data_IF_657165356605
#
_entry.id   IF_657165356605
#
_cell.length_a   1.000
_cell.length_b   1.000
_cell.length_c   1.000
_cell.angle_alpha   90.00
_cell.angle_beta   90.00
_cell.angle_gamma   90.00
#
_symmetry.space_group_name_H-M   'P 1'
#
loop_
_entity.id
_entity.type
_entity.pdbx_description
1 polymer ?
#
# COMPACT_ATOMS: atom_id res chain seq x y z
N UNK A 1 -34.90 -18.64 -36.77
CA UNK A 1 -35.46 -18.37 -35.21
C UNK A 1 -34.50 -16.89 -35.37
N UNK A 2 -34.81 -16.04 -33.79
CA UNK A 2 -34.58 -14.74 -33.53
C UNK A 2 -33.02 -14.31 -33.54
N UNK A 3 -32.36 -15.27 -33.29
CA UNK A 3 -30.70 -15.55 -33.39
C UNK A 3 -30.35 -15.10 -35.06
N UNK A 4 -30.95 -15.88 -36.03
CA UNK A 4 -30.70 -16.21 -37.60
C UNK A 4 -31.17 -14.95 -37.90
N UNK A 5 -31.98 -14.50 -37.14
CA UNK A 5 -32.65 -12.66 -37.61
C UNK A 5 -31.96 -11.78 -37.51
N UNK A 6 -31.46 -11.81 -36.36
CA UNK A 6 -30.55 -11.11 -35.35
C UNK A 6 -29.49 -11.00 -36.56
N UNK A 7 -28.59 -12.01 -36.90
CA UNK A 7 -27.82 -12.07 -37.40
C UNK A 7 -27.80 -11.33 -38.81
N UNK A 8 -28.64 -11.95 -39.45
CA UNK A 8 -29.11 -11.44 -41.01
C UNK A 8 -29.43 -10.01 -41.00
N UNK A 9 -29.88 -9.04 -40.01
CA UNK A 9 -29.74 -7.65 -39.99
C UNK A 9 -28.43 -7.03 -39.08
N UNK A 10 -27.51 -7.93 -38.70
CA UNK A 10 -26.34 -7.31 -38.04
C UNK A 10 -26.72 -6.66 -36.79
N UNK A 11 -27.67 -6.65 -36.22
CA UNK A 11 -28.05 -6.77 -34.44
C UNK A 11 -27.46 -7.70 -33.65
N UNK A 12 -26.78 -7.22 -32.45
CA UNK A 12 -26.81 -7.83 -31.38
C UNK A 12 -27.45 -8.36 -30.80
N UNK A 13 -27.45 -9.87 -30.35
CA UNK A 13 -28.14 -10.97 -29.77
C UNK A 13 -27.36 -11.45 -28.03
N UNK A 14 -28.71 -11.50 -27.25
CA UNK A 14 -28.89 -11.95 -25.69
C UNK A 14 -29.65 -12.74 -26.10
N UNK A 15 -29.18 -14.42 -25.98
CA UNK A 15 -30.11 -15.49 -25.85
C UNK A 15 -29.87 -16.40 -24.06
N UNK A 16 -31.14 -15.80 -23.46
CA UNK A 16 -30.64 -16.59 -22.32
C UNK A 16 -30.73 -18.04 -22.01
N UNK A 17 -29.75 -18.54 -20.91
CA UNK A 17 -29.56 -19.65 -21.49
C UNK A 17 -28.45 -19.96 -22.42
N UNK A 18 -28.38 -19.40 -23.54
CA UNK A 18 -27.52 -20.51 -24.77
C UNK A 18 -25.94 -19.20 -25.19
N UNK A 19 -25.10 -19.70 -24.40
CA UNK A 19 -24.12 -18.13 -24.26
C UNK A 19 -23.27 -18.57 -26.14
N UNK A 20 -23.44 -19.66 -26.45
CA UNK A 20 -23.58 -19.86 -28.11
C UNK A 20 -23.63 -19.08 -29.27
N UNK A 21 -24.83 -18.87 -28.23
CA UNK A 21 -25.94 -17.64 -29.19
C UNK A 21 -25.92 -16.23 -28.94
N UNK A 22 -24.62 -15.65 -28.00
CA UNK A 22 -25.15 -14.43 -27.96
C UNK A 22 -23.71 -13.57 -28.37
N UNK A 23 -23.93 -12.61 -28.79
CA UNK A 23 -22.90 -11.70 -28.88
C UNK A 23 -22.13 -10.73 -27.77
N UNK A 24 -23.19 -10.65 -27.41
CA UNK A 24 -22.69 -9.89 -25.12
C UNK A 24 -23.45 -10.77 -24.15
N UNK A 25 -22.62 -10.66 -23.65
CA UNK A 25 -23.30 -11.33 -21.85
C UNK A 25 -23.99 -10.04 -21.26
N UNK A 26 -24.69 -9.79 -20.61
CA UNK A 26 -25.42 -8.71 -19.63
C UNK A 26 -24.71 -8.87 -18.27
N UNK A 27 -23.76 -7.91 -18.12
CA UNK A 27 -23.60 -8.00 -16.58
C UNK A 27 -24.75 -7.44 -15.57
N UNK A 28 -24.23 -7.99 -14.49
CA UNK A 28 -24.73 -7.48 -13.21
C UNK A 28 -24.16 -6.30 -12.92
N UNK A 29 -25.37 -5.75 -12.74
CA UNK A 29 -25.16 -3.70 -12.57
C UNK A 29 -25.46 -3.38 -10.97
N UNK A 30 -24.84 -2.32 -10.54
CA UNK A 30 -24.77 -1.17 -9.28
C UNK A 30 -24.78 -0.12 -9.99
N UNK A 31 -26.11 0.66 -9.83
CA UNK A 31 -26.35 1.76 -10.14
C UNK A 31 -26.06 2.80 -9.63
N UNK A 32 -25.49 4.00 -9.56
CA UNK A 32 -25.60 4.98 -8.36
C UNK A 32 -24.98 5.74 -9.98
N UNK A 33 -25.93 6.13 -10.53
CA UNK A 33 -26.05 6.96 -11.21
C UNK A 33 -25.34 8.55 -11.28
N UNK A 34 -24.28 8.94 -11.86
CA UNK A 34 -23.95 8.25 -13.13
C UNK A 34 -22.71 7.15 -12.87
N UNK A 35 -22.42 7.17 -11.54
CA UNK A 35 -21.18 6.20 -11.70
C UNK A 35 -22.02 4.17 -11.49
N UNK A 36 -21.42 4.24 -12.11
CA UNK A 36 -21.98 2.64 -12.50
C UNK A 36 -21.13 1.68 -12.43
N UNK A 37 -21.24 0.47 -11.75
CA UNK A 37 -20.50 -0.67 -11.20
C UNK A 37 -20.90 -2.24 -12.09
N UNK A 38 -20.08 -2.52 -13.24
CA UNK A 38 -20.43 -3.65 -13.99
C UNK A 38 -19.78 -5.07 -13.28
N UNK A 39 -20.52 -6.74 -13.12
CA UNK A 39 -19.62 -7.31 -12.68
C UNK A 39 -19.72 -8.56 -13.59
N UNK A 40 -18.98 -9.11 -14.16
CA UNK A 40 -19.15 -10.10 -15.25
C UNK A 40 -18.45 -11.34 -15.09
N UNK A 41 -18.80 -12.56 -15.36
CA UNK A 41 -17.83 -13.83 -15.24
C UNK A 41 -17.77 -14.34 -16.58
N UNK A 42 -18.51 -13.37 -17.49
CA UNK A 42 -18.52 -13.93 -19.28
C UNK A 42 -19.26 -14.97 -19.64
N UNK A 43 -20.65 -15.20 -18.48
CA UNK A 43 -21.43 -16.55 -18.00
C UNK A 43 -20.90 -17.46 -17.45
N UNK A 44 -19.79 -17.83 -16.93
CA UNK A 44 -19.37 -18.76 -16.27
C UNK A 44 -19.78 -19.15 -14.71
N UNK A 45 -20.13 -18.07 -14.16
CA UNK A 45 -20.56 -18.56 -12.70
C UNK A 45 -21.65 -17.17 -12.31
N UNK A 46 -22.57 -17.47 -12.96
CA UNK A 46 -24.03 -16.04 -12.71
C UNK A 46 -24.05 -15.89 -11.10
N UNK A 47 -23.88 -17.56 -10.14
CA UNK A 47 -24.49 -17.22 -8.90
C UNK A 47 -23.58 -16.37 -7.91
N UNK A 48 -22.47 -16.39 -8.61
CA UNK A 48 -20.62 -15.53 -7.52
C UNK A 48 -21.14 -14.43 -8.34
N UNK A 49 -21.60 -14.01 -9.78
CA UNK A 49 -21.41 -12.70 -9.48
C UNK A 49 -22.67 -12.19 -8.66
N UNK A 50 -23.86 -12.90 -8.77
CA UNK A 50 -25.00 -12.29 -7.88
C UNK A 50 -24.25 -12.00 -6.65
N UNK A 51 -23.52 -12.84 -5.70
CA UNK A 51 -23.25 -12.59 -4.17
C UNK A 51 -22.27 -11.46 -4.77
N UNK A 52 -21.09 -11.46 -5.64
CA UNK A 52 -20.65 -9.88 -5.39
C UNK A 52 -21.43 -8.82 -5.85
N UNK A 53 -22.00 -8.84 -6.54
CA UNK A 53 -22.94 -7.90 -6.67
C UNK A 53 -23.85 -7.68 -5.21
N UNK A 54 -24.19 -8.38 -4.61
CA UNK A 54 -24.73 -7.90 -3.13
C UNK A 54 -23.87 -7.60 -2.52
N UNK A 55 -22.90 -8.04 -2.00
CA UNK A 55 -21.95 -7.38 -1.20
C UNK A 55 -21.13 -6.27 -1.73
N UNK A 56 -21.46 -5.71 -3.03
CA UNK A 56 -21.06 -4.41 -3.17
C UNK A 56 -22.09 -3.38 -3.58
N UNK A 57 -23.25 -3.85 -3.55
CA UNK A 57 -24.50 -3.20 -3.21
C UNK A 57 -24.56 -3.13 -1.84
N UNK A 58 -24.37 -2.93 -0.61
CA UNK A 58 -23.74 -2.91 0.86
C UNK A 58 -23.23 -2.23 1.00
N UNK A 59 -22.19 -2.08 0.19
CA UNK A 59 -20.71 -1.26 0.51
C UNK A 59 -20.62 -0.12 -0.02
N UNK A 60 -21.71 -0.06 -0.90
CA UNK A 60 -21.17 1.32 -2.05
C UNK A 60 -22.59 2.32 -1.49
N UNK A 61 -22.09 3.55 -1.14
CA UNK A 61 -23.41 4.72 -0.93
C UNK A 61 -24.02 5.24 -1.76
N UNK A 62 -25.26 5.41 -1.14
CA UNK A 62 -26.56 5.94 -2.14
C UNK A 62 -25.66 7.09 -3.17
N UNK A 63 -25.41 8.07 -2.24
CA UNK A 63 -25.02 9.50 -2.54
C UNK A 63 -23.59 9.43 -3.43
N UNK A 64 -23.37 8.23 -3.54
CA UNK A 64 -21.73 8.10 -4.68
C UNK A 64 -22.35 9.41 -6.14
N UNK A 65 -23.45 8.85 -6.57
CA UNK A 65 -24.09 9.85 -7.92
C UNK A 65 -24.25 11.59 -7.17
N UNK A 66 -24.66 11.89 -6.48
CA UNK A 66 -25.01 13.33 -5.84
C UNK A 66 -23.16 13.49 -6.27
N UNK A 67 -22.73 13.09 -5.22
CA UNK A 67 -21.24 13.65 -5.47
C UNK A 67 -20.67 13.78 -6.95
N UNK A 68 -20.73 12.92 -7.55
CA UNK A 68 -20.40 12.66 -9.06
C UNK A 68 -21.07 13.53 -9.92
N UNK A 69 -22.07 14.13 -9.74
CA UNK A 69 -22.83 14.80 -10.18
C UNK A 69 -22.63 16.86 -10.12
N UNK A 70 -22.21 16.76 -8.55
CA UNK A 70 -21.76 17.49 -8.33
C UNK A 70 -20.72 18.35 -8.93
N UNK A 71 -19.71 17.03 -8.73
CA UNK A 71 -18.12 17.01 -9.27
C UNK A 71 -17.88 17.39 -11.11
N UNK A 72 -19.05 16.86 -11.58
CA UNK A 72 -19.12 17.19 -13.02
C UNK A 72 -19.13 18.38 -13.41
N UNK A 73 -20.28 19.22 -12.57
CA UNK A 73 -20.97 21.03 -12.57
C UNK A 73 -19.54 21.46 -12.72
N UNK A 74 -18.79 21.06 -11.66
CA UNK A 74 -18.06 21.81 -11.38
C UNK A 74 -16.37 22.22 -11.70
N UNK A 75 -16.13 20.99 -12.94
CA UNK A 75 -15.20 20.62 -13.09
C UNK A 75 -14.63 21.10 -14.16
N UNK A 76 -15.07 22.09 -15.00
CA UNK A 76 -14.32 23.28 -15.76
C UNK A 76 -13.95 24.10 -14.58
N UNK A 77 -14.66 24.75 -13.59
CA UNK A 77 -13.89 26.08 -12.66
C UNK A 77 -13.03 25.26 -12.21
N UNK A 78 -12.89 24.25 -11.97
CA UNK A 78 -11.57 23.99 -10.93
C UNK A 78 -10.44 23.92 -12.08
N UNK A 79 -10.90 23.28 -13.32
CA UNK A 79 -9.39 22.99 -14.16
C UNK A 79 -9.16 24.34 -14.64
N UNK A 80 -9.81 25.44 -14.79
CA UNK A 80 -9.93 27.05 -14.63
C UNK A 80 -8.69 27.37 -13.54
N UNK A 81 -8.78 27.22 -12.31
CA UNK A 81 -8.22 27.54 -11.04
C UNK A 81 -6.69 26.93 -10.87
N UNK A 82 -6.74 25.54 -11.15
CA UNK A 82 -5.73 25.31 -10.26
C UNK A 82 -5.59 24.27 -12.11
N UNK A 83 -4.04 24.89 -12.43
CA UNK A 83 -4.21 24.01 -14.19
C UNK A 83 -2.81 23.05 -13.97
N UNK A 84 -2.22 22.42 -12.42
CA UNK A 84 -1.59 21.68 -12.56
C UNK A 84 -2.27 20.18 -12.50
N UNK A 85 -2.60 19.37 -13.30
CA UNK A 85 -3.03 18.02 -12.98
C UNK A 85 -3.15 17.20 -11.92
N UNK A 86 -1.70 17.07 -11.12
CA UNK A 86 -1.76 16.50 -9.98
C UNK A 86 -2.34 17.55 -8.51
N UNK A 87 -2.28 18.51 -8.60
CA UNK A 87 -2.77 19.43 -7.47
C UNK A 87 -4.82 19.39 -7.86
N UNK A 88 -5.10 18.92 -9.34
CA UNK A 88 -6.38 19.05 -9.20
C UNK A 88 -6.72 17.51 -8.53
N UNK A 89 -5.72 16.55 -9.38
CA UNK A 89 -5.97 15.28 -8.45
C UNK A 89 -6.19 15.30 -6.99
N UNK A 90 -5.50 15.71 -6.37
CA UNK A 90 -5.00 15.85 -4.98
C UNK A 90 -6.39 17.07 -4.36
N UNK A 91 -7.16 17.80 -5.00
CA UNK A 91 -8.08 18.80 -4.58
C UNK A 91 -9.23 17.75 -4.41
N UNK A 92 -9.47 16.85 -5.83
CA UNK A 92 -10.56 15.99 -5.78
C UNK A 92 -10.54 14.48 -4.39
N UNK A 93 -9.68 14.14 -4.33
CA UNK A 93 -9.74 13.72 -3.35
C UNK A 93 -9.83 13.80 -2.04
N UNK A 94 -8.87 14.81 -1.51
CA UNK A 94 -9.35 15.70 -0.32
C UNK A 94 -10.85 16.27 -0.29
N UNK A 95 -11.28 16.93 -1.30
CA UNK A 95 -12.94 17.23 -1.30
C UNK A 95 -14.41 15.81 -0.83
N UNK A 96 -13.32 14.94 -1.76
CA UNK A 96 -14.29 13.29 -1.79
C UNK A 96 -14.34 13.06 0.00
N UNK A 97 -13.09 12.78 0.87
CA UNK A 97 -13.40 12.63 1.88
C UNK A 97 -12.96 13.60 3.33
N UNK A 98 -13.81 14.79 2.75
CA UNK A 98 -14.08 15.47 3.52
C UNK A 98 -15.46 15.93 3.93
N UNK A 99 -15.74 17.42 4.65
CA UNK A 99 -17.11 17.85 4.81
C UNK A 99 -17.77 18.12 3.78
N UNK A 100 -17.35 17.65 2.30
CA UNK A 100 -18.02 17.92 1.38
C UNK A 100 -19.20 16.87 1.33
N UNK A 101 -18.20 15.39 1.30
CA UNK A 101 -18.87 13.87 1.72
C UNK A 101 -20.01 13.97 2.40
N UNK A 102 -19.76 14.50 3.49
CA UNK A 102 -21.07 14.53 4.45
C UNK A 102 -21.97 15.17 4.36
N UNK A 103 -21.94 16.37 3.45
CA UNK A 103 -23.23 17.14 3.13
C UNK A 103 -23.76 16.40 2.17
N UNK A 104 -22.85 16.04 1.28
CA UNK A 104 -23.51 15.17 -0.01
C UNK A 104 -24.55 14.12 0.92
N UNK A 105 -23.56 12.96 1.98
CA UNK A 105 -24.22 11.82 2.00
C UNK A 105 -25.77 12.34 2.90
N UNK A 106 -25.80 13.37 3.36
CA UNK A 106 -27.11 14.08 4.48
C UNK A 106 -28.08 14.45 3.35
N UNK A 107 -28.10 14.30 1.82
CA UNK A 107 -28.56 15.09 0.82
C UNK A 107 -28.41 16.53 0.56
N UNK A 108 -27.91 17.20 1.67
CA UNK A 108 -27.71 18.72 1.29
C UNK A 108 -26.67 19.37 0.08
N UNK A 109 -26.76 19.07 -1.09
CA UNK A 109 -26.22 19.30 -2.29
C UNK A 109 -25.98 21.19 -2.27
N UNK A 110 -26.53 21.92 -1.60
CA UNK A 110 -26.21 23.19 -1.47
C UNK A 110 -25.17 23.92 -0.81
N UNK A 111 -24.86 22.91 0.38
CA UNK A 111 -23.93 22.81 1.53
C UNK A 111 -22.37 22.10 0.87
N UNK A 112 -23.19 21.09 0.25
CA UNK A 112 -21.74 20.49 -0.65
C UNK A 112 -21.22 21.47 -1.49
N UNK A 113 -21.77 22.21 -2.24
CA UNK A 113 -21.59 22.94 -3.53
C UNK A 113 -20.77 24.09 -2.81
N UNK A 114 -21.20 25.10 -1.74
CA UNK A 114 -20.45 25.65 -0.74
C UNK A 114 -19.08 25.60 -0.65
N UNK A 115 -19.07 23.59 0.02
CA UNK A 115 -17.86 23.25 0.58
C UNK A 115 -16.90 23.31 -0.23
N UNK A 116 -17.42 22.83 -1.62
CA UNK A 116 -16.42 22.52 -2.76
C UNK A 116 -16.03 24.51 -3.24
N UNK A 117 -16.64 24.95 -3.39
CA UNK A 117 -16.54 25.91 -3.38
C UNK A 117 -15.15 26.77 -2.32
N UNK A 118 -15.51 26.96 -1.25
CA UNK A 118 -14.85 27.56 -0.07
C UNK A 118 -13.22 27.09 -0.22
N UNK A 119 -13.20 25.40 -0.81
CA UNK A 119 -11.81 24.77 -0.44
C UNK A 119 -11.24 25.27 -2.01
N UNK A 120 -11.77 25.22 -3.19
CA UNK A 120 -11.12 25.57 -4.50
C UNK A 120 -10.61 27.01 -4.08
N UNK A 121 -11.69 28.16 -3.46
CA UNK A 121 -11.22 29.84 -3.28
C UNK A 121 -9.73 29.44 -2.30
N UNK A 122 -9.54 28.38 -1.48
CA UNK A 122 -9.04 28.47 -0.41
C UNK A 122 -7.72 27.75 -0.73
N UNK A 123 -7.66 26.97 -2.04
CA UNK A 123 -6.25 26.29 -2.64
C UNK A 123 -5.31 26.77 -2.36
N UNK A 124 -3.89 26.48 -2.02
CA UNK A 124 -3.00 26.50 -2.23
C UNK A 124 -2.37 26.00 -2.30
N UNK A 125 -1.06 25.92 -3.35
CA UNK A 125 0.07 25.36 -3.64
C UNK A 125 0.21 24.74 -2.42
N UNK A 126 0.08 23.50 -1.63
CA UNK A 126 0.84 22.62 -0.68
C UNK A 126 2.14 21.91 -0.79
N UNK A 127 2.99 22.11 -0.33
CA UNK A 127 4.56 21.03 -0.20
C UNK A 127 3.31 19.53 0.11
N UNK A 128 4.09 18.74 -0.47
CA UNK A 128 3.42 17.30 -0.54
C UNK A 128 3.77 16.85 0.73
N UNK A 129 3.36 15.07 0.72
CA UNK A 129 3.58 14.38 2.06
C UNK A 129 4.51 13.53 2.00
N UNK A 130 5.42 12.74 2.56
CA UNK A 130 5.83 11.61 2.41
C UNK A 130 5.04 10.53 3.50
N UNK A 131 5.20 8.93 3.24
CA UNK A 131 4.36 8.00 3.82
C UNK A 131 5.54 6.48 3.52
N UNK A 132 5.82 6.66 4.83
CA UNK A 132 6.72 5.86 5.11
C UNK A 132 5.91 3.87 5.34
N UNK A 133 6.00 3.30 4.43
CA UNK A 133 5.14 1.96 4.17
C UNK A 133 5.89 0.84 4.40
N UNK A 134 6.07 0.36 5.45
CA UNK A 134 6.27 -1.19 5.63
C UNK A 134 5.28 -2.32 4.42
N UNK A 135 5.88 -2.39 3.70
CA UNK A 135 5.20 -3.83 3.09
C UNK A 135 5.46 -5.15 3.41
N UNK A 136 5.79 -5.49 4.65
CA UNK A 136 5.46 -6.82 5.21
C UNK A 136 6.60 -7.89 4.50
N UNK A 137 6.52 -8.86 4.71
CA UNK A 137 7.81 -9.78 4.75
C UNK A 137 7.64 -10.40 2.70
N UNK A 138 6.75 -10.43 1.95
CA UNK A 138 6.73 -10.51 0.60
C UNK A 138 5.37 -10.81 0.04
N UNK A 139 4.47 -11.53 1.20
CA UNK A 139 3.05 -11.83 0.95
C UNK A 139 2.13 -10.22 0.95
N UNK A 140 1.73 -9.92 0.16
CA UNK A 140 0.38 -9.59 -0.65
C UNK A 140 -0.54 -9.44 0.59
N UNK A 141 -1.03 -10.51 1.12
CA UNK A 141 -1.86 -10.40 2.21
C UNK A 141 -2.02 -10.25 3.21
N UNK A 142 -0.10 -9.84 3.78
CA UNK A 142 0.02 -9.33 5.17
C UNK A 142 0.69 -7.76 4.83
N UNK A 143 -0.10 -6.95 3.86
CA UNK A 143 0.25 -5.65 3.66
C UNK A 143 -0.87 -5.31 4.47
N UNK A 144 -0.80 -4.21 5.52
CA UNK A 144 -2.14 -3.18 6.22
C UNK A 144 -3.03 -2.43 5.34
N UNK A 145 -4.26 -2.55 5.27
CA UNK A 145 -4.71 -2.13 4.74
C UNK A 145 -4.37 -0.25 4.83
N UNK A 146 -3.93 0.04 5.51
CA UNK A 146 -3.32 1.65 5.36
C UNK A 146 -2.51 1.39 3.96
N UNK A 147 -1.77 0.65 4.36
CA UNK A 147 -0.09 0.18 3.60
C UNK A 147 -0.80 0.19 2.02
N UNK A 148 -1.87 -0.51 1.71
CA UNK A 148 -2.76 -0.64 0.62
C UNK A 148 -3.28 1.12 -0.15
N UNK A 149 -3.23 1.38 1.15
CA UNK A 149 -3.72 2.40 0.55
C UNK A 149 -3.43 3.74 0.30
N UNK A 150 -2.16 3.87 1.05
CA UNK A 150 -1.24 4.52 0.54
C UNK A 150 -0.51 4.37 -0.52
N UNK A 151 -0.03 3.39 -1.20
CA UNK A 151 0.50 2.79 -2.14
C UNK A 151 -0.44 3.10 -3.58
N UNK A 152 -1.59 2.82 -3.46
CA UNK A 152 -2.95 3.39 -4.48
C UNK A 152 -3.15 4.52 -4.11
N UNK A 153 -2.82 5.94 -3.48
CA UNK A 153 -2.97 7.06 -3.23
C UNK A 153 -1.68 7.84 -3.79
N UNK A 154 -0.62 7.50 -4.04
CA UNK A 154 0.70 8.23 -4.11
C UNK A 154 0.72 8.21 -5.72
N UNK A 155 1.42 9.55 -5.57
CA UNK A 155 1.96 9.77 -7.14
C UNK A 155 3.50 9.08 -7.62
N UNK A 156 4.14 9.18 -6.40
CA UNK A 156 5.49 8.68 -6.39
C UNK A 156 5.81 7.31 -5.39
N UNK A 157 6.42 6.05 -6.19
CA UNK A 157 6.64 5.06 -5.02
C UNK A 157 7.84 5.20 -5.17
N UNK A 158 8.88 5.37 -4.14
CA UNK A 158 10.19 4.72 -3.96
C UNK A 158 10.46 3.90 -2.87
N UNK A 159 11.34 2.50 -3.72
CA UNK A 159 10.97 1.33 -3.53
C UNK A 159 12.18 0.48 -3.40
N UNK A 160 12.38 -0.35 -1.99
CA UNK A 160 13.49 -1.36 -1.85
C UNK A 160 13.54 -2.49 -2.57
N UNK A 161 14.78 -3.15 -2.72
CA UNK A 161 15.34 -4.48 -3.49
C UNK A 161 14.23 -5.53 -3.26
N UNK A 162 13.83 -5.39 -1.73
CA UNK A 162 13.48 -6.56 -0.75
C UNK A 162 11.38 -6.56 -0.84
N UNK A 163 11.08 -5.36 -1.75
CA UNK A 163 9.73 -5.58 -2.05
C UNK A 163 9.42 -6.39 -3.05
N UNK A 164 8.48 -7.68 -2.43
CA UNK A 164 8.23 -8.36 -3.66
C UNK A 164 6.82 -7.92 -5.19
N UNK A 165 7.33 -8.12 -6.32
CA UNK A 165 6.67 -7.76 -7.64
C UNK A 165 5.14 -8.01 -6.89
N UNK A 166 4.89 -8.78 -6.29
CA UNK A 166 2.96 -8.88 -6.04
C UNK A 166 2.72 -7.47 -5.84
N UNK A 167 3.31 -7.06 -4.70
CA UNK A 167 3.13 -5.47 -3.59
C UNK A 167 3.58 -4.40 -4.63
N UNK A 168 4.49 -4.67 -5.66
CA UNK A 168 4.36 -3.73 -6.64
C UNK A 168 3.42 -3.76 -7.51
N UNK A 169 2.68 -4.64 -8.16
CA UNK A 169 1.46 -4.70 -8.81
C UNK A 169 0.61 -4.10 -8.39
N UNK A 170 0.16 -4.00 -6.60
CA UNK A 170 -1.15 -3.22 -5.87
C UNK A 170 -0.76 -1.76 -6.54
N UNK A 171 0.83 -1.12 -6.72
CA UNK A 171 0.65 0.17 -6.87
C UNK A 171 -0.37 0.85 -8.01
N UNK A 172 -0.77 1.87 -7.72
CA UNK A 172 -1.33 2.37 -9.25
C UNK A 172 -0.70 2.66 -10.06
N UNK A 173 -1.67 2.08 -11.56
CA UNK A 173 -0.94 2.17 -12.60
C UNK A 173 -0.30 3.69 -12.91
N UNK A 174 -0.80 4.48 -12.78
CA UNK A 174 -0.32 6.01 -12.84
C UNK A 174 0.95 6.46 -12.65
N UNK A 175 0.91 6.05 -10.93
CA UNK A 175 2.08 6.17 -10.24
C UNK A 175 3.65 6.25 -10.74
N UNK A 176 4.81 6.89 -10.43
CA UNK A 176 5.86 6.75 -11.12
C UNK A 176 6.93 5.96 -10.08
N UNK A 177 7.33 4.86 -9.81
CA UNK A 177 8.08 4.06 -9.57
C UNK A 177 9.12 3.59 -9.32
N UNK A 178 10.13 4.20 -8.36
CA UNK A 178 11.69 4.38 -8.35
C UNK A 178 12.26 3.45 -7.67
N UNK A 179 12.92 2.35 -7.83
CA UNK A 179 13.95 1.49 -7.41
C UNK A 179 14.89 2.29 -6.58
N UNK A 180 15.41 2.10 -5.66
CA UNK A 180 16.37 2.66 -5.13
C UNK A 180 17.16 1.92 -3.67
N UNK A 181 16.45 0.58 -3.53
CA UNK A 181 17.18 -0.57 -3.79
C UNK A 181 18.61 -1.17 -4.46
N UNK A 182 19.31 -1.69 -3.24
CA UNK A 182 20.60 -2.84 -4.07
C UNK A 182 19.95 -3.54 -5.28
N UNK A 183 20.55 -3.36 -6.25
CA UNK A 183 20.21 -4.71 -7.30
C UNK A 183 21.73 -5.28 -7.53
N UNK A 184 21.97 -7.00 -7.58
CA UNK A 184 22.92 -7.32 -7.81
C UNK A 184 23.20 -6.99 -9.25
N UNK A 185 24.73 -6.20 -8.93
CA UNK A 185 25.22 -5.60 -10.24
C UNK A 185 25.56 -4.63 -10.55
N UNK A 186 24.39 -3.53 -9.75
CA UNK A 186 24.09 -2.39 -10.41
C UNK A 186 24.51 -1.43 -9.53
N UNK A 187 24.26 0.25 -9.76
CA UNK A 187 24.87 1.48 -8.50
C UNK A 187 23.82 1.23 -7.24
N UNK A 188 24.32 1.15 -6.25
CA UNK A 188 23.82 1.56 -4.95
C UNK A 188 23.12 3.05 -5.28
N UNK A 189 21.61 3.49 -4.66
CA UNK A 189 21.38 4.80 -4.57
C UNK A 189 22.12 4.78 -3.23
N UNK A 190 22.88 5.75 -3.11
CA UNK A 190 23.61 5.88 -1.80
C UNK A 190 21.77 6.09 -0.70
N UNK A 191 22.13 5.93 0.57
CA UNK A 191 21.06 6.80 1.44
C UNK A 191 20.59 8.14 1.30
N UNK A 192 21.92 9.02 1.70
CA UNK A 192 21.15 11.03 1.10
C UNK A 192 21.10 10.99 -0.19
N UNK A 193 21.07 10.11 -1.21
CA UNK A 193 19.96 10.42 -2.65
C UNK A 193 18.91 9.92 -2.66
N UNK A 194 18.55 8.67 -1.81
CA UNK A 194 17.02 8.55 -1.28
C UNK A 194 16.54 9.25 -1.06
N UNK A 195 17.19 9.98 0.56
CA UNK A 195 16.65 11.46 1.23
C UNK A 195 16.28 12.61 0.55
N UNK A 196 17.54 13.18 -0.51
CA UNK A 196 16.99 14.04 -1.54
C UNK A 196 15.89 13.81 -2.35
N UNK A 197 16.02 12.66 -2.99
CA UNK A 197 14.34 12.11 -3.59
C UNK A 197 13.32 12.24 -3.38
N UNK A 198 12.97 12.39 -1.85
CA UNK A 198 11.95 12.15 -0.80
C UNK A 198 11.43 13.47 -0.79
N UNK A 199 12.63 14.08 -0.49
CA UNK A 199 12.61 15.98 -0.41
C UNK A 199 12.33 16.18 -1.90
N UNK A 200 12.84 16.21 -3.03
CA UNK A 200 12.14 16.65 -4.34
C UNK A 200 11.13 16.94 -4.67
N UNK A 201 10.47 15.28 -4.44
CA UNK A 201 9.17 15.05 -4.69
C UNK A 201 7.81 15.55 -3.95
N UNK A 202 8.43 15.45 -2.76
CA UNK A 202 7.32 16.01 -1.69
C UNK A 202 7.46 17.67 -1.77
N UNK A 203 8.49 18.97 -2.28
CA UNK A 203 8.62 19.87 -2.59
C UNK A 203 7.44 20.24 -3.36
N UNK A 204 7.81 19.28 -4.48
CA UNK A 204 7.33 19.62 -6.07
C UNK A 204 5.55 19.15 -5.66
N UNK A 205 4.96 19.24 -4.37
CA UNK A 205 3.25 19.00 -3.59
C UNK A 205 3.11 17.31 -4.07
N UNK A 206 3.90 16.45 -4.51
CA UNK A 206 3.78 15.01 -4.68
C UNK A 206 3.19 14.37 -3.60
N UNK A 207 2.56 13.36 -3.31
CA UNK A 207 2.50 12.53 -2.61
C UNK A 207 3.10 11.13 -2.61
N UNK A 208 4.30 11.62 -1.86
CA UNK A 208 5.74 10.30 -2.23
C UNK A 208 5.21 9.37 -1.26
N UNK A 209 5.11 7.89 -1.59
CA UNK A 209 5.44 6.67 -0.75
C UNK A 209 6.91 6.16 -0.79
N UNK A 210 7.74 6.18 0.56
CA UNK A 210 8.68 5.20 0.69
C UNK A 210 8.31 3.87 0.89
N UNK A 211 8.40 2.76 0.38
CA UNK A 211 7.94 1.41 0.31
C UNK A 211 9.15 0.54 0.91
N UNK A 212 9.05 0.09 1.66
CA UNK A 212 10.12 -0.89 2.68
C UNK A 212 9.93 -2.37 2.23
N UNK A 213 10.50 -3.19 2.08
CA UNK A 213 9.99 -4.80 2.78
C UNK A 213 10.36 -4.75 4.51
N UNK A 214 9.47 -5.36 5.10
CA UNK A 214 9.09 -5.72 6.44
C UNK A 214 8.88 -4.83 7.11
N UNK A 215 9.12 -4.12 7.84
CA UNK A 215 8.40 -2.54 8.81
C UNK A 215 9.49 -1.81 8.54
N UNK A 216 9.32 -0.49 8.20
CA UNK A 216 10.36 0.57 8.54
C UNK A 216 11.36 0.75 9.12
N UNK A 217 11.13 0.68 10.69
CA UNK A 217 11.42 0.66 11.54
C UNK A 217 12.31 -0.18 12.46
N UNK A 218 12.37 -1.77 11.70
CA UNK A 218 13.14 -2.44 12.27
C UNK A 218 14.31 -2.99 11.14
N UNK A 219 15.09 -2.60 11.84
CA UNK A 219 16.76 -2.57 10.94
C UNK A 219 16.39 -1.58 9.71
N UNK A 220 15.12 -0.99 9.09
CA UNK A 220 14.98 -0.64 7.97
C UNK A 220 15.70 1.02 7.42
N UNK A 221 16.16 1.58 8.73
CA UNK A 221 16.90 2.78 8.28
C UNK A 221 15.77 4.06 8.24
N UNK A 222 14.51 3.37 8.71
CA UNK A 222 13.12 4.47 8.34
C UNK A 222 13.80 5.85 9.06
N UNK A 223 14.33 5.82 10.26
CA UNK A 223 14.34 6.65 11.39
C UNK A 223 15.16 8.29 10.80
N UNK A 224 16.24 7.38 9.93
CA UNK A 224 17.15 8.38 8.96
C UNK A 224 16.47 9.36 7.87
N UNK A 225 15.57 8.65 7.57
CA UNK A 225 14.98 9.18 6.00
C UNK A 225 13.73 9.95 6.83
N UNK A 226 13.60 9.75 8.27
CA UNK A 226 11.98 10.85 9.00
C UNK A 226 13.22 11.79 9.12
N UNK A 227 14.16 11.89 10.06
CA UNK A 227 14.51 13.08 10.44
C UNK A 227 14.96 14.25 9.29
N UNK A 228 15.29 13.87 7.92
CA UNK A 228 15.54 14.69 6.70
C UNK A 228 14.20 15.20 6.29
N UNK A 229 13.12 14.64 6.67
CA UNK A 229 11.94 15.45 6.50
C UNK A 229 11.35 16.17 7.38
N UNK A 230 11.20 15.57 8.79
CA UNK A 230 10.94 16.62 10.02
C UNK A 230 12.44 18.10 9.60
N UNK A 231 13.14 17.95 9.67
CA UNK A 231 14.25 19.09 9.23
C UNK A 231 13.89 20.15 8.04
N UNK A 232 13.70 19.45 7.33
CA UNK A 232 13.03 20.03 5.84
C UNK A 232 11.40 20.53 6.30
N UNK A 233 11.02 20.60 7.16
CA UNK A 233 9.20 20.37 7.63
C UNK A 233 8.47 19.92 6.76
N UNK A 234 8.95 18.75 5.83
CA UNK A 234 8.16 18.22 5.19
C UNK A 234 6.90 17.69 6.20
N UNK A 235 5.94 17.07 5.76
CA UNK A 235 4.79 16.70 6.35
C UNK A 235 4.89 15.02 5.98
N UNK A 236 4.63 13.67 6.89
CA UNK A 236 5.20 12.72 7.14
C UNK A 236 3.87 11.85 7.79
N UNK A 237 4.22 10.35 7.55
CA UNK A 237 3.21 9.83 8.13
C UNK A 237 3.92 8.26 8.13
N UNK A 238 4.13 7.86 8.93
CA UNK A 238 4.93 6.05 8.97
C UNK A 238 3.19 4.90 9.31
N UNK A 239 3.29 4.26 8.36
CA UNK A 239 2.70 3.03 8.19
C UNK A 239 3.83 1.54 8.73
N UNK A 240 3.10 0.47 9.74
CA UNK A 240 3.89 0.08 9.80
C UNK A 240 3.62 -1.03 9.05
N UNK A 241 4.73 -2.18 9.17
CA UNK A 241 4.41 -3.27 8.39
C UNK A 241 4.59 -4.76 9.14
N UNK A 242 4.48 -5.85 8.74
CA UNK A 242 4.63 -7.25 9.37
C UNK A 242 6.22 -7.38 9.50
N UNK A 243 7.08 -7.67 10.24
CA UNK A 243 8.34 -7.57 10.21
C UNK A 243 8.58 -8.88 9.81
N UNK A 244 10.11 -9.23 9.08
CA UNK A 244 10.52 -10.50 8.38
C UNK A 244 10.28 -11.35 9.85
N UNK A 245 10.88 -11.18 10.91
CA UNK A 245 10.57 -12.22 11.84
C UNK A 245 9.38 -12.81 12.75
N UNK A 246 7.95 -11.89 12.49
CA UNK A 246 6.99 -11.98 12.96
C UNK A 246 6.61 -13.02 11.55
N UNK A 247 6.46 -12.74 10.41
CA UNK A 247 5.96 -13.27 9.52
C UNK A 247 6.93 -14.94 8.67
N UNK A 248 7.75 -14.41 8.65
CA UNK A 248 8.59 -15.88 8.34
C UNK A 248 8.13 -16.72 9.57
N UNK A 249 8.34 -16.76 11.06
CA UNK A 249 8.15 -17.80 11.71
C UNK A 249 6.67 -18.07 12.11
N UNK A 250 5.93 -17.59 11.47
CA UNK A 250 4.30 -17.53 11.69
C UNK A 250 3.91 -18.54 10.72
N UNK A 251 4.75 -18.26 9.19
CA UNK A 251 4.52 -19.04 8.38
C UNK A 251 5.14 -20.81 8.28
N UNK A 252 6.17 -20.47 9.02
CA UNK A 252 6.93 -21.83 9.61
C UNK A 252 6.24 -22.81 10.66
N UNK A 253 4.90 -22.04 11.77
CA UNK A 253 4.75 -22.60 12.66
C UNK A 253 5.68 -22.52 13.40
N UNK A 254 6.85 -21.51 13.68
CA UNK A 254 7.51 -21.24 15.00
C UNK A 254 7.17 -20.54 15.68
N UNK A 255 6.36 -20.13 16.89
CA UNK A 255 6.10 -19.33 17.81
C UNK A 255 7.57 -18.40 18.47
N UNK A 256 7.79 -17.32 17.89
CA UNK A 256 8.33 -16.21 18.92
C UNK A 256 8.60 -16.39 20.00
N UNK A 257 7.48 -16.55 20.57
CA UNK A 257 7.42 -16.37 22.58
C UNK A 257 6.59 -17.99 22.91
N UNK A 258 6.82 -18.52 23.86
CA UNK A 258 6.20 -19.87 24.32
C UNK A 258 6.23 -19.84 25.90
N UNK A 259 5.17 -20.24 26.82
CA UNK A 259 4.81 -20.23 28.26
C UNK A 259 6.35 -21.04 28.66
N UNK A 260 6.84 -22.12 27.85
CA UNK A 260 7.43 -22.78 28.95
C UNK A 260 8.59 -22.64 28.75
N UNK A 261 9.18 -22.11 26.96
CA UNK A 261 10.62 -22.42 26.49
C UNK A 261 11.17 -21.13 26.43
N UNK A 262 10.41 -19.90 25.74
CA UNK A 262 10.92 -18.07 25.99
C UNK A 262 10.10 -17.56 26.21
N UNK A 263 10.25 -16.63 26.94
CA UNK A 263 9.04 -15.67 27.42
C UNK A 263 9.56 -14.03 27.04
N UNK A 264 10.44 -13.98 26.23
CA UNK A 264 11.30 -12.92 25.80
C UNK A 264 11.88 -12.99 24.16
N UNK A 265 11.39 -12.40 23.10
CA UNK A 265 12.37 -12.24 22.13
C UNK A 265 13.01 -11.10 21.56
N UNK A 266 13.97 -11.38 21.14
CA UNK A 266 15.20 -9.93 21.05
C UNK A 266 15.44 -9.65 19.49
N UNK A 267 15.32 -9.07 18.69
CA UNK A 267 15.63 -8.93 17.38
C UNK A 267 16.74 -7.81 17.26
N UNK A 268 17.83 -8.76 16.78
CA UNK A 268 19.31 -8.49 16.68
C UNK A 268 19.83 -8.40 15.43
N UNK A 269 20.93 -7.61 14.40
CA UNK A 269 21.33 -7.37 13.27
C UNK A 269 22.70 -8.30 13.21
N UNK A 270 22.58 -9.05 12.76
CA UNK A 270 24.66 -9.83 11.95
C UNK A 270 24.88 -8.79 11.61
N UNK A 271 24.95 -7.61 11.23
CA UNK A 271 25.48 -6.95 10.68
C UNK A 271 25.73 -5.80 11.55
N UNK A 272 26.99 -5.86 11.79
CA UNK A 272 27.90 -5.22 12.66
C UNK A 272 28.65 -3.66 12.30
N UNK A 273 28.32 -2.56 12.90
CA UNK A 273 28.80 -1.47 11.94
C UNK A 273 30.50 -2.12 11.91
N UNK A 274 31.21 -1.19 10.75
CA UNK A 274 32.23 -1.61 10.96
C UNK A 274 33.62 -0.92 11.60
N UNK A 275 33.01 -0.16 12.90
CA UNK A 275 33.85 0.37 14.03
C UNK A 275 33.94 -0.96 15.17
N UNK A 276 33.23 -1.66 14.78
CA UNK A 276 33.52 -2.96 16.13
C UNK A 276 32.56 -2.65 17.00
N UNK A 277 31.70 -1.68 17.05
CA UNK A 277 31.19 -1.57 18.58
C UNK A 277 30.51 -3.32 19.03
N UNK A 278 30.98 -3.09 20.04
CA UNK A 278 30.61 -4.39 21.04
C UNK A 278 29.61 -4.53 21.00
N UNK A 279 29.35 -5.82 20.34
CA UNK A 279 27.26 -6.06 20.30
C UNK A 279 28.15 -7.27 21.81
N UNK A 280 26.86 -6.45 22.63
CA UNK A 280 26.41 -7.57 24.11
C UNK A 280 26.15 -9.03 24.23
N UNK A 281 26.75 -9.63 23.35
CA UNK A 281 26.78 -11.21 23.49
C UNK A 281 26.19 -12.03 24.71
N UNK A 282 26.76 -11.17 25.89
CA UNK A 282 26.20 -11.79 27.10
C UNK A 282 24.71 -11.59 27.08
N UNK A 283 24.35 -10.68 27.17
CA UNK A 283 23.29 -10.77 27.37
C UNK A 283 21.90 -11.19 26.25
N UNK A 284 22.50 -11.46 25.02
CA UNK A 284 22.14 -12.35 24.10
C UNK A 284 21.87 -13.72 24.19
N UNK A 285 23.10 -14.40 24.74
CA UNK A 285 23.02 -15.60 25.70
C UNK A 285 22.36 -15.92 26.70
N UNK A 286 21.64 -15.85 26.93
CA UNK A 286 20.89 -16.17 27.86
C UNK A 286 19.57 -17.19 27.76
N UNK A 287 19.24 -18.04 28.15
CA UNK A 287 18.13 -18.72 28.04
C UNK A 287 16.84 -18.09 28.43
N UNK A 288 15.67 -19.70 28.31
CA UNK A 288 14.76 -19.01 28.00
C UNK A 288 13.88 -17.77 26.77
N UNK A 289 14.78 -17.31 25.85
CA UNK A 289 14.51 -16.17 25.30
C UNK A 289 14.26 -16.71 23.59
N UNK A 290 14.30 -16.39 22.54
CA UNK A 290 13.97 -16.34 21.26
C UNK A 290 15.16 -15.24 20.60
N UNK A 291 16.06 -15.96 20.18
CA UNK A 291 16.93 -14.19 18.97
C UNK A 291 16.55 -14.37 17.89
N UNK A 292 15.95 -13.45 17.22
CA UNK A 292 15.87 -12.98 15.59
C UNK A 292 17.24 -12.64 15.07
N UNK A 293 17.41 -13.17 14.48
CA UNK A 293 18.79 -12.58 13.84
C UNK A 293 18.28 -12.54 12.36
N UNK A 294 18.56 -10.79 12.09
CA UNK A 294 18.60 -10.10 10.82
C UNK A 294 19.54 -9.79 9.82
N UNK A 295 19.26 -9.83 8.43
CA UNK A 295 21.20 -10.00 7.80
C UNK A 295 22.35 -10.98 8.32
N UNK A 296 21.85 -11.89 9.05
CA UNK A 296 22.91 -12.87 9.97
C UNK A 296 23.24 -14.33 9.11
N UNK A 297 22.73 -14.46 7.69
CA UNK A 297 23.02 -15.92 7.12
C UNK A 297 24.40 -15.82 7.04
N UNK A 298 25.06 -14.93 6.36
CA UNK A 298 27.01 -14.65 6.02
C UNK A 298 27.51 -14.67 7.04
N UNK A 299 26.52 -14.74 8.40
CA UNK A 299 27.81 -14.77 9.34
C UNK A 299 27.16 -15.28 10.57
N UNK A 300 26.62 -16.68 9.95
CA UNK A 300 25.64 -17.40 11.02
C UNK A 300 26.82 -18.39 12.20
N UNK A 301 27.58 -18.96 11.44
CA UNK A 301 29.11 -19.47 12.45
C UNK A 301 29.07 -18.49 13.21
N UNK A 302 29.93 -17.76 12.62
CA UNK A 302 30.67 -16.62 13.62
C UNK A 302 29.76 -15.96 15.01
N UNK A 303 28.23 -15.91 14.50
CA UNK A 303 27.05 -15.53 15.35
C UNK A 303 26.94 -16.67 16.60
N UNK A 304 26.96 -18.12 15.64
CA UNK A 304 26.84 -19.33 16.72
C UNK A 304 28.32 -19.27 17.61
N UNK A 305 29.33 -18.89 17.06
CA UNK A 305 30.87 -19.41 18.35
C UNK A 305 30.72 -18.25 18.93
N UNK A 306 30.25 -17.16 19.13
CA UNK A 306 30.23 -15.68 19.86
C UNK A 306 28.94 -15.82 21.10
N UNK A 307 27.76 -16.42 20.21
CA UNK A 307 26.69 -17.18 21.55
C UNK A 307 27.13 -17.81 22.51
N UNK A 308 27.63 -19.53 22.13
CA UNK A 308 28.47 -20.40 22.83
C UNK A 308 29.50 -19.78 23.68
N UNK A 309 30.25 -18.90 23.01
CA UNK A 309 31.40 -18.57 24.05
C UNK A 309 31.19 -17.76 25.20
N UNK A 310 29.73 -16.89 25.53
CA UNK A 310 28.98 -16.55 26.45
C UNK A 310 28.02 -17.39 26.88
N UNK A 311 28.22 -18.29 26.62
CA UNK A 311 26.96 -19.31 27.55
C UNK A 311 25.77 -20.11 26.92
N UNK A 312 25.64 -19.62 25.56
CA UNK A 312 24.35 -20.13 24.95
C UNK A 312 24.73 -21.40 24.95
N UNK A 313 23.83 -22.49 25.01
CA UNK A 313 23.79 -24.40 25.04
C UNK A 313 23.78 -24.27 23.59
N UNK A 314 24.97 -25.54 22.89
CA UNK A 314 25.46 -25.99 21.82
C UNK A 314 23.85 -26.36 21.13
N UNK A 315 23.53 -27.15 22.14
CA UNK A 315 22.55 -27.99 20.97
C UNK A 315 20.79 -26.92 21.20
N UNK A 316 21.18 -25.72 20.76
CA UNK A 316 20.29 -24.66 20.79
C UNK A 316 19.76 -24.80 20.04
N UNK A 317 18.60 -25.50 19.29
CA UNK A 317 17.92 -25.45 18.08
C UNK A 317 17.85 -23.71 17.61
N UNK A 318 17.91 -23.95 15.64
CA UNK A 318 18.43 -22.79 15.07
C UNK A 318 17.29 -23.03 13.76
N UNK A 319 16.72 -21.92 13.33
CA UNK A 319 16.24 -22.41 11.97
C UNK A 319 16.61 -20.64 11.11
N UNK A 320 16.61 -21.05 9.85
CA UNK A 320 17.42 -20.58 8.75
C UNK A 320 16.18 -20.05 7.40
#
# INVERSE_FOLDING_TARGET
>A
DVFSAAEARHRFVNVVDNQALCHFITPALIDRSPIQIAISSGGAAPVLVRQWRERLEALLPQHLGDMADIAANWRTRVKQRINNFNERRSFWEQLFKGPFEQAARSGNSGLAETLLEAQLNGHKTNVGEVILVGAGPGDPGLLTLKGLQAIQNADVVLYDALVGADILNLIRRDAEKIPVGKRAGGHQVAQHETNQLLLDYALEGKKVVRLKGGDSFVFGRGGEELEVLAKAGIPFEVVPGITAALGATAYAGIPLTHRDHAQSVQFITGHCKADGSDVDWQSFARANQTLAVYMGTIQAANIAADLMQHGRAADTPVAI
#
